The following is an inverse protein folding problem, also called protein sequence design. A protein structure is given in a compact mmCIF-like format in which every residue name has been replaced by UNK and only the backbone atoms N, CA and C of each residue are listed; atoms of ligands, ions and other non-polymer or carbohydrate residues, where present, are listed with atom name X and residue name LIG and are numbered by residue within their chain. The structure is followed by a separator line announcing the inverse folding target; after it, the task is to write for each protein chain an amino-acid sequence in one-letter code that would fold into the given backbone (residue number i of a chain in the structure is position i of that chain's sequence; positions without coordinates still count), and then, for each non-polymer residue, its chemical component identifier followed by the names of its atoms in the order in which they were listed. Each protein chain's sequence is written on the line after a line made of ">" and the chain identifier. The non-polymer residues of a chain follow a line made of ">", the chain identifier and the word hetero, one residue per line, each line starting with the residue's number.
data_IF_549995591123
#
_entry.id   IF_549995591123
#
_cell.length_a   1.000
_cell.length_b   1.000
_cell.length_c   1.000
_cell.angle_alpha   90.00
_cell.angle_beta   90.00
_cell.angle_gamma   90.00
#
_symmetry.space_group_name_H-M   'P 1'
#
loop_
_entity.id
_entity.type
_entity.pdbx_description
1 polymer ?
#
# COMPACT_ATOMS: atom_id res chain seq x y z
N UNK A 1 -15.16 15.54 -3.92
CA UNK A 1 -14.83 16.29 -4.61
C UNK A 1 -14.26 16.12 -5.98
N UNK A 2 -13.00 15.51 -5.78
CA UNK A 2 -12.67 15.52 -7.01
C UNK A 2 -13.48 15.10 -7.97
N UNK A 3 -13.88 13.16 -7.60
CA UNK A 3 -14.76 12.58 -8.28
C UNK A 3 -16.05 13.12 -9.01
N UNK A 4 -16.63 14.23 -7.94
CA UNK A 4 -18.02 15.38 -8.67
C UNK A 4 -17.94 15.95 -9.80
N UNK A 5 -16.14 16.98 -9.55
CA UNK A 5 -15.89 17.51 -10.52
C UNK A 5 -15.45 17.22 -12.44
N UNK A 6 -14.73 15.70 -11.88
CA UNK A 6 -14.53 15.21 -13.22
C UNK A 6 -15.17 14.03 -13.59
N UNK A 7 -16.70 13.66 -12.92
CA UNK A 7 -17.42 12.94 -13.33
C UNK A 7 -17.39 11.52 -13.65
N UNK A 8 -16.23 11.22 -12.79
CA UNK A 8 -15.15 9.46 -13.07
C UNK A 8 -14.69 9.11 -11.45
N UNK A 9 -14.48 8.54 -11.42
CA UNK A 9 -13.91 7.62 -9.98
C UNK A 9 -12.78 8.46 -9.23
N UNK A 10 -11.84 8.26 -8.25
CA UNK A 10 -10.61 9.38 -8.19
C UNK A 10 -9.31 8.05 -8.59
N UNK A 11 -9.95 6.94 -8.58
CA UNK A 11 -8.88 6.14 -9.14
C UNK A 11 -8.87 6.08 -10.24
N UNK A 12 -9.54 6.49 -10.95
CA UNK A 12 -9.56 5.99 -12.50
C UNK A 12 -8.79 7.82 -13.09
N UNK A 13 -9.30 8.68 -12.16
CA UNK A 13 -8.88 10.02 -12.21
C UNK A 13 -7.21 10.16 -11.90
N UNK A 14 -6.94 9.51 -10.98
CA UNK A 14 -5.28 9.08 -10.90
C UNK A 14 -4.59 7.82 -11.87
N UNK A 15 -5.09 7.10 -12.43
CA UNK A 15 -5.19 5.99 -13.22
C UNK A 15 -4.37 7.02 -14.39
N UNK A 16 -4.84 7.91 -15.26
CA UNK A 16 -5.13 8.84 -16.30
C UNK A 16 -4.27 9.89 -15.72
N UNK A 17 -4.29 10.21 -15.36
CA UNK A 17 -3.31 12.18 -14.78
C UNK A 17 -2.08 11.66 -14.28
N UNK A 18 -1.72 10.66 -13.31
CA UNK A 18 -0.85 10.65 -12.47
C UNK A 18 -0.12 9.37 -12.75
N UNK A 19 -0.54 8.56 -12.22
CA UNK A 19 0.10 6.82 -12.48
C UNK A 19 0.29 6.28 -13.37
N UNK A 20 -0.19 6.42 -14.80
CA UNK A 20 0.22 6.52 -16.53
C UNK A 20 1.52 7.34 -17.16
N UNK A 21 1.78 8.17 -16.77
CA UNK A 21 2.15 9.51 -16.77
C UNK A 21 3.57 9.23 -16.29
N UNK A 22 3.55 8.26 -14.61
CA UNK A 22 4.61 7.95 -13.61
C UNK A 22 5.11 6.16 -14.77
N UNK A 23 4.58 5.84 -15.24
CA UNK A 23 4.62 4.25 -15.30
C UNK A 23 4.16 3.40 -14.60
N UNK A 24 3.20 3.84 -13.55
CA UNK A 24 2.22 3.08 -12.71
C UNK A 24 1.45 2.05 -13.33
N UNK A 25 1.46 1.31 -13.79
CA UNK A 25 0.54 -0.13 -14.11
C UNK A 25 -0.31 -0.58 -13.44
N UNK A 26 0.17 -1.25 -12.15
CA UNK A 26 -0.83 -1.67 -11.01
C UNK A 26 -1.12 -1.32 -9.85
N UNK A 27 -2.07 -0.81 -9.90
CA UNK A 27 -2.91 -0.15 -8.80
C UNK A 27 -3.78 -0.76 -7.67
N UNK A 28 -4.15 -0.72 -6.76
CA UNK A 28 -5.50 -1.25 -6.57
C UNK A 28 -6.01 0.09 -5.15
N UNK A 29 -7.17 0.60 -5.32
CA UNK A 29 -7.66 1.35 -4.60
C UNK A 29 -9.15 0.81 -4.35
N UNK A 30 -8.85 0.29 -2.90
CA UNK A 30 -10.78 0.35 -2.59
C UNK A 30 -11.31 1.56 -2.35
N UNK A 31 -12.85 1.38 -2.69
CA UNK A 31 -14.17 1.89 -3.22
C UNK A 31 -15.12 1.45 -2.05
N UNK A 32 -15.62 2.34 -1.55
CA UNK A 32 -17.08 1.92 -0.81
C UNK A 32 -18.28 1.32 -1.61
N UNK A 33 -19.33 1.13 -0.86
CA UNK A 33 -20.43 0.64 -1.91
C UNK A 33 -20.99 1.51 -2.39
N UNK A 34 -20.88 2.99 -2.57
CA UNK A 34 -21.20 4.16 -3.26
C UNK A 34 -20.06 4.41 -4.89
N UNK A 35 -19.62 3.37 -4.47
CA UNK A 35 -18.27 3.80 -5.45
C UNK A 35 -16.75 4.99 -5.29
N UNK A 36 -16.82 5.43 -3.93
CA UNK A 36 -16.08 6.40 -3.97
C UNK A 36 -14.91 5.70 -3.34
N UNK A 37 -13.91 5.85 -4.07
CA UNK A 37 -12.77 5.65 -3.25
C UNK A 37 -12.08 6.06 -1.77
N UNK A 38 -11.88 5.21 -1.08
CA UNK A 38 -10.63 5.70 0.52
C UNK A 38 -9.91 6.58 -0.12
N UNK A 39 -10.16 7.76 0.20
CA UNK A 39 -8.96 8.86 -0.09
C UNK A 39 -8.28 9.19 0.86
N UNK A 40 -8.60 8.70 2.49
CA UNK A 40 -7.04 9.10 3.69
C UNK A 40 -5.96 7.43 3.65
N UNK A 41 -6.57 6.46 2.76
CA UNK A 41 -5.67 5.31 2.67
C UNK A 41 -6.01 4.70 1.57
N UNK A 42 -5.32 3.03 2.07
CA UNK A 42 -5.39 1.73 1.28
C UNK A 42 -5.85 1.92 -0.08
N UNK A 43 -4.69 2.70 -0.61
CA UNK A 43 -3.91 2.78 -1.82
C UNK A 43 -2.82 1.87 -1.91
N UNK A 44 -2.92 0.36 -2.69
CA UNK A 44 -1.97 -0.36 -2.78
C UNK A 44 -0.80 0.07 -4.07
N UNK A 45 0.62 -0.15 -4.02
CA UNK A 45 1.13 0.24 -4.85
C UNK A 45 2.72 -0.85 -5.00
N UNK A 46 3.13 -1.22 -5.73
CA UNK A 46 4.92 -1.25 -5.83
C UNK A 46 5.60 -0.63 -4.94
N UNK A 47 6.68 -1.07 -3.65
CA UNK A 47 7.57 0.40 -3.16
C UNK A 47 8.23 0.66 -4.62
N UNK A 48 8.29 0.09 -5.90
CA UNK A 48 9.24 1.29 -6.89
C UNK A 48 7.89 2.03 -6.82
N UNK A 49 6.98 1.86 -7.43
CA UNK A 49 5.53 2.46 -7.72
C UNK A 49 5.38 4.23 -6.70
N UNK A 50 5.68 3.84 -5.29
CA UNK A 50 5.37 4.73 -4.23
C UNK A 50 6.99 5.79 -4.92
N UNK A 51 8.03 4.43 -4.94
CA UNK A 51 9.27 5.46 -4.62
C UNK A 51 9.15 6.65 -6.48
N UNK A 52 8.51 6.38 -7.51
CA UNK A 52 8.26 7.16 -8.51
C UNK A 52 7.78 8.07 -7.99
N UNK A 53 6.43 8.35 -7.05
CA UNK A 53 5.70 9.29 -6.35
C UNK A 53 6.73 10.36 -5.56
N UNK A 54 7.36 9.83 -4.55
CA UNK A 54 8.09 10.46 -4.10
C UNK A 54 9.45 11.51 -5.10
N UNK A 55 9.72 10.57 -6.31
CA UNK A 55 10.84 11.23 -7.16
C UNK A 55 10.12 12.56 -7.90
N UNK A 56 8.74 12.04 -8.28
CA UNK A 56 7.68 13.20 -8.63
C UNK A 56 7.98 14.58 -8.00
N UNK A 57 7.62 14.60 -6.16
CA UNK A 57 7.95 15.50 -6.02
C UNK A 57 9.17 15.54 -5.21
N UNK A 58 10.00 15.35 -5.51
CA UNK A 58 11.76 15.67 -5.59
C UNK A 58 12.07 16.90 -6.93
N UNK A 59 11.14 16.21 -7.48
CA UNK A 59 11.52 17.37 -8.97
C UNK A 59 10.78 18.16 -8.90
N UNK A 60 9.69 18.26 -7.56
CA UNK A 60 8.68 19.74 -8.12
C UNK A 60 7.96 19.16 -9.14
N UNK A 61 7.13 18.25 -9.07
CA UNK A 61 6.28 17.95 -10.14
C UNK A 61 6.79 17.49 -10.96
N UNK A 62 7.93 17.72 -12.11
CA UNK A 62 8.17 17.50 -13.30
C UNK A 62 8.69 15.70 -13.03
N UNK A 63 8.18 14.85 -14.20
CA UNK A 63 8.69 13.87 -14.83
C UNK A 63 8.87 13.44 -15.90
N UNK A 64 10.34 13.08 -16.28
CA UNK A 64 10.79 12.82 -17.58
C UNK A 64 10.89 14.07 -18.83
N UNK A 65 10.29 15.42 -18.00
CA UNK A 65 10.33 17.04 -18.78
C UNK A 65 9.04 17.55 -18.39
N UNK A 66 8.07 16.50 -18.39
CA UNK A 66 6.65 16.99 -18.29
C UNK A 66 6.20 17.82 -16.80
N UNK A 67 5.50 18.87 -17.10
CA UNK A 67 4.77 19.08 -15.01
C UNK A 67 3.62 18.42 -15.20
N UNK A 68 3.67 17.19 -14.14
CA UNK A 68 2.60 16.56 -13.90
C UNK A 68 1.69 17.21 -13.11
N UNK A 69 2.57 17.96 -12.01
CA UNK A 69 2.05 17.94 -10.97
C UNK A 69 2.84 19.22 -10.83
N UNK A 70 1.56 20.89 -10.29
CA UNK A 70 2.59 22.31 -10.59
C UNK A 70 3.67 22.45 -9.35
N UNK A 71 4.84 22.79 -9.64
CA UNK A 71 5.55 23.30 -9.21
C UNK A 71 5.17 24.01 -7.79
N UNK A 72 4.66 24.86 -8.22
CA UNK A 72 3.99 25.94 -7.07
C UNK A 72 3.04 25.41 -6.11
N UNK A 73 2.50 24.36 -6.34
CA UNK A 73 2.05 23.43 -5.32
C UNK A 73 2.63 22.57 -4.78
N UNK A 74 3.51 21.87 -5.30
CA UNK A 74 4.62 20.91 -4.56
C UNK A 74 5.38 21.81 -3.28
N UNK A 75 5.86 22.47 -4.14
CA UNK A 75 6.77 24.02 -3.00
C UNK A 75 5.79 24.01 -1.79
N UNK A 76 4.39 24.55 -1.98
CA UNK A 76 3.63 24.58 -0.75
C UNK A 76 3.18 24.04 -0.12
N UNK A 77 3.23 22.20 -0.28
CA UNK A 77 2.97 21.31 0.31
C UNK A 77 4.10 20.39 1.02
N UNK A 78 5.68 21.04 1.02
CA UNK A 78 6.34 20.61 1.13
C UNK A 78 7.13 21.63 1.77
N UNK A 79 6.38 22.87 1.86
CA UNK A 79 7.08 24.12 2.58
C UNK A 79 6.82 23.72 4.23
N UNK A 80 8.11 24.41 4.95
CA UNK A 80 7.77 24.38 6.89
C UNK A 80 7.29 24.67 7.18
N UNK A 81 5.80 24.26 7.98
CA UNK A 81 4.56 24.41 8.49
C UNK A 81 4.22 24.67 9.72
N UNK A 82 2.91 24.88 10.20
CA UNK A 82 1.96 24.82 11.47
C UNK A 82 2.36 23.98 11.81
N UNK A 83 3.52 23.72 13.00
CA UNK A 83 3.43 22.78 13.98
C UNK A 83 1.95 21.60 14.36
N UNK A 84 2.05 20.12 13.74
CA UNK A 84 1.14 19.67 13.80
C UNK A 84 1.43 18.61 14.68
N UNK A 85 2.78 17.83 15.41
CA UNK A 85 3.16 17.27 16.88
C UNK A 85 3.81 18.54 17.82
N UNK A 86 4.32 17.44 19.08
CA UNK A 86 4.82 18.32 20.05
C UNK A 86 6.27 18.75 19.64
N UNK A 87 6.77 17.94 18.59
CA UNK A 87 8.22 17.40 18.15
C UNK A 87 8.82 18.74 17.12
N UNK A 88 7.64 19.55 17.19
CA UNK A 88 7.43 20.88 16.13
C UNK A 88 7.60 19.88 14.67
N UNK A 89 7.10 18.55 14.15
CA UNK A 89 6.85 18.27 13.03
C UNK A 89 5.32 18.56 12.09
N UNK A 90 5.78 19.55 11.35
CA UNK A 90 4.64 19.98 10.23
C UNK A 90 3.81 19.09 9.65
N UNK A 91 2.64 19.58 8.88
CA UNK A 91 1.40 19.10 7.93
C UNK A 91 1.10 19.97 7.51
N UNK A 92 1.05 19.44 5.79
CA UNK A 92 0.58 20.46 4.65
C UNK A 92 0.16 19.82 3.38
N UNK A 93 -1.08 19.65 2.95
CA UNK A 93 -1.47 18.97 2.01
C UNK A 93 -1.21 17.53 2.06
N UNK A 94 -1.18 16.81 3.34
CA UNK A 94 -1.51 15.60 3.33
C UNK A 94 0.46 15.20 3.29
N UNK A 95 1.17 16.14 3.52
CA UNK A 95 2.43 15.79 3.77
C UNK A 95 3.25 16.07 5.27
N UNK A 96 3.71 15.45 5.49
CA UNK A 96 4.31 15.62 7.25
C UNK A 96 5.58 16.11 6.97
N UNK A 97 5.77 17.52 6.98
CA UNK A 97 7.35 17.94 7.08
C UNK A 97 8.20 18.00 8.62
N UNK A 98 9.19 16.78 8.33
CA UNK A 98 10.22 16.71 9.44
C UNK A 98 10.74 17.79 10.17
N UNK A 99 11.34 17.46 11.80
CA UNK A 99 11.61 18.90 12.30
C UNK A 99 13.16 18.33 13.04
N UNK A 100 14.05 19.08 13.72
CA UNK A 100 14.74 18.63 14.48
C UNK A 100 16.10 17.92 13.26
N UNK A 101 16.73 17.10 14.15
CA UNK A 101 17.85 16.14 12.81
C UNK A 101 17.42 15.96 11.71
N UNK A 102 16.05 16.14 11.49
CA UNK A 102 15.23 15.46 9.94
C UNK A 102 15.07 16.63 9.24
N UNK A 103 15.55 17.92 10.02
CA UNK A 103 14.93 19.16 9.03
C UNK A 103 15.17 19.15 7.84
N UNK A 104 13.90 19.62 7.15
CA UNK A 104 14.26 20.03 5.38
C UNK A 104 13.20 18.17 4.63
N UNK A 105 13.36 17.45 5.52
CA UNK A 105 12.62 16.24 4.71
C UNK A 105 11.34 16.36 4.83
N UNK A 106 10.35 15.35 3.95
CA UNK A 106 9.02 15.33 4.08
C UNK A 106 8.78 14.13 3.86
N UNK A 107 7.55 13.29 4.34
CA UNK A 107 6.95 12.26 4.29
C UNK A 107 5.75 12.35 3.77
N UNK A 108 4.81 10.65 3.16
CA UNK A 108 3.95 10.74 3.03
C UNK A 108 3.98 9.16 3.99
N UNK A 109 3.08 9.47 5.05
CA UNK A 109 3.19 8.24 6.27
C UNK A 109 1.98 7.33 6.08
N UNK A 110 2.35 6.60 6.34
CA UNK A 110 0.62 5.46 6.49
C UNK A 110 1.03 4.71 7.57
N UNK A 111 0.47 3.83 8.81
CA UNK A 111 0.12 3.11 9.64
C UNK A 111 0.71 1.84 9.35
N UNK A 112 1.65 1.64 10.18
CA UNK A 112 2.53 -0.18 10.32
C UNK A 112 3.96 0.23 9.84
N UNK A 113 3.89 1.27 9.13
CA UNK A 113 5.47 1.35 9.17
C UNK A 113 5.60 2.02 7.49
N UNK A 114 4.86 2.41 6.75
CA UNK A 114 4.42 2.40 5.55
C UNK A 114 4.87 3.71 4.98
N UNK A 115 5.81 4.23 4.18
CA UNK A 115 7.00 6.04 4.40
C UNK A 115 7.06 5.86 2.90
N UNK A 116 6.86 7.19 2.44
CA UNK A 116 7.49 7.47 1.62
C UNK A 116 8.49 8.50 1.62
N UNK A 117 9.51 8.62 1.91
CA UNK A 117 10.57 9.72 2.71
C UNK A 117 10.68 10.32 0.99
N UNK A 118 11.27 11.96 1.11
CA UNK A 118 12.30 12.65 0.53
C UNK A 118 12.56 13.62 1.04
N UNK A 119 14.21 13.59 0.65
CA UNK A 119 15.24 14.20 1.12
C UNK A 119 15.75 15.40 -0.31
N UNK A 120 14.95 16.37 -0.06
CA UNK A 120 15.86 17.71 -1.22
C UNK A 120 17.47 17.86 -1.37
N UNK A 121 17.54 18.13 -0.42
CA UNK A 121 19.35 18.45 -0.10
C UNK A 121 20.05 17.40 -1.02
N UNK A 122 19.69 15.90 -0.07
CA UNK A 122 20.54 14.85 -1.29
C UNK A 122 19.71 14.39 -1.92
N UNK A 123 18.74 14.78 -2.57
CA UNK A 123 18.31 14.13 -3.86
C UNK A 123 18.10 13.04 -3.61
N UNK A 124 17.88 12.04 -2.33
CA UNK A 124 17.25 10.82 -2.34
C UNK A 124 15.83 10.60 -1.90
N UNK A 125 14.91 9.45 -2.34
CA UNK A 125 13.55 9.42 -2.01
C UNK A 125 14.07 7.82 -1.91
N UNK A 126 13.04 7.54 -0.52
CA UNK A 126 13.32 6.30 0.04
C UNK A 126 11.39 5.71 0.17
N UNK A 127 11.44 4.54 -0.57
CA UNK A 127 9.79 4.06 0.34
C UNK A 127 9.91 2.80 0.41
N UNK A 128 8.77 2.52 2.21
CA UNK A 128 8.52 1.31 2.71
C UNK A 128 7.54 1.00 2.55
N UNK A 129 7.58 -0.44 2.33
CA UNK A 129 6.19 -1.24 3.10
C UNK A 129 6.83 -2.30 3.83
N UNK A 130 6.02 -2.14 5.10
CA UNK A 130 6.72 -3.16 5.84
C UNK A 130 5.90 -3.09 7.16
N UNK A 131 6.06 -4.09 8.00
CA UNK A 131 4.54 -3.86 8.98
C UNK A 131 6.28 -3.81 10.75
N UNK A 132 5.72 -3.03 11.46
CA UNK A 132 6.66 -3.33 13.01
C UNK A 132 8.01 -2.39 12.74
N UNK A 133 8.09 -1.55 11.79
CA UNK A 133 9.48 -0.81 11.51
C UNK A 133 8.62 0.70 11.45
N UNK A 134 9.30 1.38 12.77
CA UNK A 134 8.91 3.12 12.49
C UNK A 134 10.02 3.56 11.77
N UNK A 135 9.80 3.98 10.41
CA UNK A 135 11.07 4.78 9.53
C UNK A 135 11.72 5.74 10.31
N UNK A 136 10.91 6.89 10.72
CA UNK A 136 11.48 8.02 11.58
C UNK A 136 12.09 7.53 12.20
N UNK A 137 12.21 6.63 13.45
CA UNK A 137 13.03 6.07 14.58
C UNK A 137 14.25 5.29 14.57
N UNK A 138 13.25 4.18 13.29
CA UNK A 138 14.55 3.44 13.15
C UNK A 138 15.31 3.05 11.88
N UNK A 139 14.78 3.97 11.06
CA UNK A 139 15.59 3.73 9.58
C UNK A 139 15.79 5.13 9.14
N UNK A 140 15.22 6.29 9.64
CA UNK A 140 16.08 7.53 9.02
C UNK A 140 17.34 7.95 9.60
N UNK A 141 17.76 7.79 10.92
CA UNK A 141 19.34 7.98 11.12
C UNK A 141 20.60 6.97 10.81
N UNK A 142 20.10 5.98 10.32
CA UNK A 142 20.81 4.81 9.94
C UNK A 142 20.98 5.71 8.62
N UNK A 143 19.71 6.24 7.36
CA UNK A 143 19.97 6.67 6.30
C UNK A 143 21.03 7.85 6.42
N UNK A 144 20.63 8.88 7.71
CA UNK A 144 21.04 10.04 7.88
C UNK A 144 22.80 9.89 8.32
N UNK A 145 23.31 8.88 8.75
CA UNK A 145 24.68 8.39 9.12
C UNK A 145 25.38 7.75 7.67
N UNK A 146 24.84 6.90 6.62
CA UNK A 146 25.24 6.14 5.64
C UNK A 146 25.50 8.07 4.54
N UNK A 147 25.04 8.65 5.06
CA UNK A 147 25.30 10.04 3.78
C UNK A 147 26.34 10.83 3.99
N UNK A 148 27.93 10.01 3.98
CA UNK A 148 28.55 10.94 4.33
C UNK A 148 29.69 11.26 3.42
N UNK A 149 29.21 11.12 2.07
CA UNK A 149 30.03 11.72 1.29
C UNK A 149 29.44 12.01 -0.13
N UNK A 150 29.69 13.09 -1.23
CA UNK A 150 29.08 12.80 -2.54
C UNK A 150 30.21 12.23 -3.44
N UNK A 151 31.15 11.57 -3.17
CA UNK A 151 32.07 10.68 -3.81
C UNK A 151 31.67 9.51 -3.46
N UNK A 152 31.99 8.81 -4.66
CA UNK A 152 31.67 7.58 -4.73
C UNK A 152 32.61 6.65 -3.83
N UNK A 153 32.09 5.85 -3.26
CA UNK A 153 32.33 5.35 -1.87
C UNK A 153 33.89 3.97 -3.28
N UNK A 154 34.68 3.43 -2.68
CA UNK A 154 35.56 2.72 -2.78
C UNK A 154 34.68 1.06 -2.94
N UNK A 155 34.82 0.36 -4.05
CA UNK A 155 33.89 -1.21 -3.91
C UNK A 155 34.63 -1.59 -3.04
N UNK A 156 33.40 -1.85 -2.29
CA UNK A 156 32.74 -3.26 -1.17
C UNK A 156 32.62 -4.67 -1.65
N UNK A 157 33.16 -5.70 -2.58
CA UNK A 157 32.48 -6.61 -2.88
C UNK A 157 32.24 -7.60 -2.13
N UNK A 158 32.58 -7.84 -0.63
CA UNK A 158 32.47 -8.79 0.52
C UNK A 158 30.65 -7.73 1.10
N UNK A 159 30.73 -6.67 1.48
CA UNK A 159 29.12 -6.45 2.01
C UNK A 159 28.67 -5.90 0.36
N UNK A 160 29.03 -6.32 -1.00
CA UNK A 160 27.87 -6.43 -1.67
C UNK A 160 26.96 -7.92 -2.08
N UNK A 161 28.48 -8.55 -1.93
CA UNK A 161 28.00 -10.42 -1.93
C UNK A 161 26.86 -10.79 -0.90
N UNK A 162 27.16 -10.25 0.36
CA UNK A 162 26.57 -10.11 1.67
C UNK A 162 25.04 -9.66 1.43
N UNK A 163 24.87 -8.18 0.78
CA UNK A 163 23.74 -8.03 0.55
C UNK A 163 22.98 -8.56 -0.36
N UNK A 164 23.69 -9.18 -1.90
CA UNK A 164 22.79 -9.95 -2.57
C UNK A 164 21.91 -11.69 -2.28
N UNK A 165 22.77 -11.83 -1.21
CA UNK A 165 22.66 -12.91 -0.56
C UNK A 165 21.77 -12.98 0.22
N UNK A 166 21.56 -11.25 1.39
CA UNK A 166 20.26 -11.22 2.18
C UNK A 166 18.85 -11.01 1.26
N UNK A 167 18.92 -10.32 -0.41
CA UNK A 167 18.00 -10.30 -0.83
C UNK A 167 17.33 -11.82 -1.95
N UNK A 168 18.91 -12.30 -2.04
CA UNK A 168 18.09 -13.83 -2.38
C UNK A 168 17.17 -14.25 -1.43
N UNK A 169 17.74 -14.48 -0.32
CA UNK A 169 17.15 -15.22 0.85
C UNK A 169 15.53 -14.29 0.84
N UNK A 170 15.79 -13.28 0.94
CA UNK A 170 14.39 -12.24 1.46
C UNK A 170 13.45 -12.56 0.09
N UNK A 171 13.42 -13.03 -1.13
CA UNK A 171 12.50 -13.27 -2.29
C UNK A 171 12.10 -14.80 -1.97
N UNK A 172 12.71 -15.55 -1.24
CA UNK A 172 11.81 -17.00 -0.92
C UNK A 172 11.06 -16.56 -0.18
N UNK A 173 9.41 -17.01 -0.33
CA UNK A 173 8.28 -17.29 0.63
C UNK A 173 8.79 -17.68 1.94
N UNK A 174 8.18 -17.24 3.19
CA UNK A 174 8.91 -18.38 4.26
C UNK A 174 8.06 -19.62 4.08
N UNK A 175 8.50 -20.77 4.66
CA UNK A 175 8.15 -22.11 3.98
C UNK A 175 6.46 -22.23 4.58
N UNK A 176 5.80 -22.98 3.62
CA UNK A 176 4.37 -23.32 4.11
C UNK A 176 4.52 -23.88 5.85
N UNK A 177 3.73 -23.58 6.79
CA UNK A 177 3.32 -24.11 8.17
C UNK A 177 2.79 -25.32 7.77
N UNK A 178 3.51 -26.29 8.28
CA UNK A 178 2.53 -27.76 8.74
C UNK A 178 1.10 -27.39 8.84
N UNK A 179 0.05 -27.56 8.22
CA UNK A 179 -1.54 -27.70 8.69
C UNK A 179 -2.03 -28.64 9.19
N UNK A 180 -2.63 -29.25 9.94
CA UNK A 180 -3.20 -30.46 10.52
C UNK A 180 -4.56 -30.59 9.61
N UNK A 181 -5.06 -31.50 9.26
CA UNK A 181 -6.20 -31.79 8.70
C UNK A 181 -7.30 -31.21 8.49
N UNK A 182 -8.22 -30.96 8.10
CA UNK A 182 -9.69 -30.17 7.90
C UNK A 182 -10.25 -31.19 9.74
N UNK A 183 -11.10 -30.49 10.72
CA UNK A 183 -11.74 -31.39 11.66
C UNK A 183 -12.84 -31.61 10.95
N UNK A 184 -13.56 -32.92 10.92
CA UNK A 184 -14.94 -33.53 10.36
C UNK A 184 -16.17 -31.91 10.21
N UNK A 185 -16.24 -30.91 11.51
CA UNK A 185 -16.88 -30.01 11.20
C UNK A 185 -16.97 -28.63 9.93
N UNK A 186 -15.21 -28.97 9.13
CA UNK A 186 -14.97 -27.95 7.95
C UNK A 186 -16.15 -28.72 6.88
N UNK A 187 -16.18 -29.91 6.94
CA UNK A 187 -16.88 -31.25 6.03
C UNK A 187 -18.55 -30.60 6.23
N UNK A 188 -18.81 -30.35 7.34
CA UNK A 188 -20.43 -30.16 7.60
C UNK A 188 -20.82 -28.77 7.07
N UNK A 189 -19.46 -27.57 7.32
CA UNK A 189 -19.93 -25.94 6.82
C UNK A 189 -19.61 -25.79 5.79
N UNK A 190 -18.56 -26.39 5.04
CA UNK A 190 -18.18 -26.12 3.88
C UNK A 190 -19.24 -26.02 2.66
N UNK A 191 -18.97 -24.74 2.19
CA UNK A 191 -20.06 -24.74 0.46
C UNK A 191 -21.03 -24.63 1.42
N UNK A 192 -21.52 -24.24 2.68
CA UNK A 192 -22.83 -24.20 3.10
C UNK A 192 -23.11 -22.37 3.20
N UNK A 193 -24.62 -22.02 2.55
CA UNK A 193 -24.42 -20.80 2.70
C UNK A 193 -25.45 -20.50 3.85
N UNK A 194 -25.28 -19.42 5.27
CA UNK A 194 -26.16 -19.32 6.07
C UNK A 194 -26.46 -17.90 5.74
N UNK A 195 -28.06 -17.72 5.82
CA UNK A 195 -28.37 -16.45 6.15
C UNK A 195 -28.46 -15.91 7.91
N UNK A 196 -28.23 -14.82 7.76
CA UNK A 196 -28.12 -13.90 8.89
C UNK A 196 -29.71 -13.36 9.04
N UNK A 197 -29.82 -13.19 10.29
CA UNK A 197 -31.09 -12.21 10.90
C UNK A 197 -30.64 -10.51 10.40
N UNK A 198 -32.13 -9.74 10.52
CA UNK A 198 -31.20 -8.55 10.33
C UNK A 198 -30.63 -7.60 10.94
N UNK A 199 -29.11 -7.01 10.93
CA UNK A 199 -28.41 -6.79 12.05
C UNK A 199 -27.32 -5.35 11.20
N UNK A 200 -26.94 -4.71 12.37
CA UNK A 200 -26.38 -3.13 11.96
C UNK A 200 -25.32 -3.35 10.91
N UNK A 201 -24.57 -4.63 10.31
CA UNK A 201 -23.53 -4.55 9.08
C UNK A 201 -24.39 -4.70 7.74
N UNK A 202 -25.64 -4.80 7.81
CA UNK A 202 -26.85 -5.24 6.83
C UNK A 202 -25.92 -7.02 6.19
N UNK A 203 -25.48 -7.25 6.69
CA UNK A 203 -24.75 -8.59 6.73
C UNK A 203 -26.44 -9.67 6.24
N UNK A 204 -26.06 -10.25 5.34
CA UNK A 204 -27.46 -11.03 4.76
C UNK A 204 -26.87 -12.36 4.67
N UNK A 205 -25.61 -13.07 4.30
CA UNK A 205 -25.29 -14.14 3.89
C UNK A 205 -23.95 -14.61 4.42
N UNK A 206 -23.06 -15.54 4.86
CA UNK A 206 -21.64 -15.87 4.90
C UNK A 206 -21.86 -17.48 4.65
N UNK A 207 -20.67 -17.63 4.02
CA UNK A 207 -20.01 -19.33 3.18
C UNK A 207 -18.92 -19.06 3.24
N UNK A 208 -18.73 -20.34 3.58
CA UNK A 208 -17.29 -20.53 3.86
C UNK A 208 -16.93 -21.67 2.90
N UNK A 209 -16.00 -21.85 2.22
CA UNK A 209 -15.16 -23.55 1.56
C UNK A 209 -13.79 -23.26 1.42
N UNK A 210 -13.67 -24.37 1.72
CA UNK A 210 -12.76 -25.11 2.25
C UNK A 210 -12.08 -25.93 0.95
N UNK A 211 -11.49 -25.15 0.35
CA UNK A 211 -10.76 -25.97 -1.21
C UNK A 211 -9.98 -27.06 -0.64
N UNK A 212 -9.08 -27.00 0.13
CA UNK A 212 -7.77 -28.14 0.88
C UNK A 212 -7.35 -27.41 2.01
N UNK A 213 -6.95 -28.04 3.00
CA UNK A 213 -6.65 -27.96 4.21
C UNK A 213 -5.76 -26.46 4.46
N UNK A 214 -4.97 -25.96 3.43
CA UNK A 214 -4.33 -24.75 3.26
C UNK A 214 -5.21 -23.70 2.64
N UNK A 215 -6.42 -23.73 1.66
CA UNK A 215 -7.07 -22.65 1.13
C UNK A 215 -8.61 -23.27 1.38
N UNK A 216 -8.78 -21.36 1.99
CA UNK A 216 -10.31 -21.39 2.01
C UNK A 216 -10.60 -20.22 1.26
N UNK A 217 -12.07 -20.20 1.24
CA UNK A 217 -12.72 -18.77 0.31
C UNK A 217 -13.79 -18.33 0.96
N UNK A 218 -14.44 -17.61 1.88
CA UNK A 218 -15.46 -16.40 2.29
C UNK A 218 -16.10 -15.79 1.51
N UNK A 219 -17.43 -16.26 1.54
CA UNK A 219 -18.68 -15.58 0.69
C UNK A 219 -19.62 -14.62 1.62
N UNK A 220 -19.27 -13.44 1.53
CA UNK A 220 -20.20 -12.50 2.45
C UNK A 220 -20.90 -11.58 1.62
N UNK A 221 -22.47 -11.89 1.58
CA UNK A 221 -23.07 -10.74 1.20
C UNK A 221 -23.82 -9.36 2.67
N UNK A 222 -23.25 -8.59 1.65
CA UNK A 222 -23.31 -6.97 2.73
C UNK A 222 -24.14 -6.37 1.71
N UNK A 223 -25.69 -5.82 2.33
CA UNK A 223 -26.12 -5.12 1.11
C UNK A 223 -27.00 -5.93 -0.06
N UNK A 224 -26.53 -5.25 -0.90
CA UNK A 224 -26.97 -5.66 -2.60
C UNK A 224 -25.17 -6.40 -2.89
N UNK A 225 -23.83 -6.24 -2.20
CA UNK A 225 -23.15 -6.41 -2.35
C UNK A 225 -22.90 -7.72 -1.68
N UNK A 226 -21.97 -8.52 -2.58
CA UNK A 226 -21.21 -9.70 -2.42
C UNK A 226 -19.64 -9.69 -2.69
N UNK A 227 -18.87 -10.18 -1.40
CA UNK A 227 -17.98 -10.07 -1.58
C UNK A 227 -17.44 -11.51 -1.44
N UNK A 228 -16.32 -12.10 -2.18
CA UNK A 228 -15.49 -13.22 -2.52
C UNK A 228 -13.84 -12.70 -1.86
N UNK A 229 -13.74 -14.10 -0.61
CA UNK A 229 -12.13 -13.19 0.34
C UNK A 229 -11.72 -14.59 0.28
N UNK A 230 -10.49 -14.38 -0.68
CA UNK A 230 -9.52 -15.88 -0.87
C UNK A 230 -8.78 -15.90 0.77
N UNK A 231 -8.44 -17.12 1.52
CA UNK A 231 -7.73 -17.36 2.67
C UNK A 231 -6.57 -18.22 2.38
N UNK A 232 -5.29 -17.89 3.00
CA UNK A 232 -4.04 -18.95 2.83
C UNK A 232 -4.58 -19.74 4.67
N UNK A 233 -4.28 -20.46 5.19
CA UNK A 233 -4.39 -21.20 6.38
C UNK A 233 -2.46 -21.44 6.68
N UNK A 234 -1.80 -22.09 5.75
CA UNK A 234 -0.31 -22.00 6.07
C UNK A 234 0.55 -21.20 6.48
N UNK A 235 0.18 -20.00 6.61
CA UNK A 235 0.77 -18.62 6.95
C UNK A 235 1.71 -18.51 5.57
N UNK A 236 1.53 -18.77 4.72
CA UNK A 236 2.15 -18.03 3.30
C UNK A 236 1.67 -16.56 2.69
N UNK A 237 1.94 -15.37 2.90
CA UNK A 237 0.88 -14.80 2.10
C UNK A 237 0.92 -14.16 0.63
N UNK A 238 -0.14 -14.02 0.37
CA UNK A 238 -0.69 -14.51 -1.21
C UNK A 238 -1.33 -13.26 -2.39
N UNK A 239 -1.24 -12.65 -2.99
CA UNK A 239 -1.32 -11.70 -3.41
C UNK A 239 -2.93 -12.17 -4.14
N UNK A 240 -3.65 -10.75 -3.47
CA UNK A 240 -5.48 -11.41 -4.31
C UNK A 240 -5.24 -9.95 -5.23
N UNK A 241 -5.75 -9.74 -6.83
CA UNK A 241 -5.68 -8.43 -7.52
C UNK A 241 -7.21 -8.76 -7.12
N UNK A 242 -8.46 -9.28 -6.55
CA UNK A 242 -9.94 -8.62 -6.30
C UNK A 242 -10.09 -9.24 -5.11
N UNK A 243 -10.52 -8.18 -3.78
CA UNK A 243 -11.12 -8.40 -2.74
C UNK A 243 -12.28 -7.61 -2.88
N UNK A 244 -13.11 -6.98 -4.36
CA UNK A 244 -13.82 -6.37 -4.33
C UNK A 244 -14.57 -6.53 -5.61
N UNK A 245 -16.15 -6.71 -5.73
CA UNK A 245 -16.45 -7.16 -7.01
C UNK A 245 -17.34 -8.64 -7.11
N UNK A 246 -18.71 -8.79 -7.62
CA UNK A 246 -19.35 -9.98 -7.56
C UNK A 246 -18.30 -11.18 -8.45
N UNK A 247 -17.82 -11.85 -8.22
CA UNK A 247 -17.09 -13.23 -8.85
C UNK A 247 -18.25 -13.70 -9.95
N UNK A 248 -17.69 -14.04 -11.26
CA UNK A 248 -18.52 -14.39 -12.53
C UNK A 248 -18.95 -15.86 -12.18
N UNK A 249 -18.33 -16.69 -11.04
CA UNK A 249 -18.71 -18.04 -10.69
C UNK A 249 -19.71 -18.46 -10.16
N UNK A 250 -20.42 -17.54 -9.93
CA UNK A 250 -21.93 -17.95 -9.47
C UNK A 250 -23.09 -18.30 -10.57
N UNK A 251 -22.85 -18.29 -11.54
CA UNK A 251 -23.47 -18.67 -13.08
C UNK A 251 -23.28 -20.14 -12.81
N UNK A 252 -24.11 -21.72 -11.81
CA UNK A 252 -24.48 -22.43 -12.40
C UNK A 252 -25.11 -22.64 -13.50
N UNK A 253 -24.88 -23.41 -14.76
CA UNK A 253 -26.34 -23.79 -15.43
C UNK A 253 -27.36 -24.43 -14.74
N UNK A 254 -28.32 -24.13 -15.31
CA UNK A 254 -29.52 -24.35 -14.94
C UNK A 254 -29.43 -26.11 -15.02
#
# INVERSE_FOLDING_TARGET
>A
MVSRVVQQTTHEFAKENLFAPLGISESVWPDDPQGVNRGWGDLQLHPRDMARLGLLFLNEGEWNGPQIVSSDWVREATRSSIAADADGTGYVFQCWILSGDLEGLYEARGRGGQAIIVWPDTKIVAAFTGRGIDVRNDIAPLLAAAIQSNDALTPNPEAHARLEAAIAKAKEPPPAKPIPDLPPMAAEVSGKVYRLEPNQFDLRCISIDFRSSADVVFTLSVGEGTFVLPGGMDGVPRFSLRCTGPHPALQRPR
#
